data_IF_764216586329
#
_entry.id   IF_764216586329
#
_cell.length_a   1.000
_cell.length_b   1.000
_cell.length_c   1.000
_cell.angle_alpha   90.00
_cell.angle_beta   90.00
_cell.angle_gamma   90.00
#
_symmetry.space_group_name_H-M   'P 1'
#
loop_
_entity.id
_entity.type
_entity.pdbx_description
1 polymer ?
#
# COMPACT_ATOMS: atom_id res chain seq x y z
N UNK A 1 3.92 50.87 -26.26
CA UNK A 1 3.82 49.69 -26.57
C UNK A 1 2.66 48.42 -25.79
N UNK A 2 2.72 47.49 -25.87
CA UNK A 2 1.75 46.37 -25.69
C UNK A 2 2.61 45.14 -25.36
N UNK A 3 2.28 44.31 -24.59
CA UNK A 3 2.56 43.31 -23.74
C UNK A 3 1.67 42.07 -23.90
N UNK A 4 1.48 40.98 -24.58
CA UNK A 4 0.93 40.20 -24.32
C UNK A 4 0.68 39.08 -23.36
N UNK A 5 -0.09 38.91 -22.20
CA UNK A 5 -0.40 38.25 -21.27
C UNK A 5 -0.72 37.22 -21.99
N UNK A 6 -0.78 35.93 -21.15
CA UNK A 6 -1.04 34.44 -21.54
C UNK A 6 -1.22 33.43 -20.14
N UNK A 7 -2.05 32.71 -19.99
CA UNK A 7 -2.54 32.33 -18.84
C UNK A 7 -3.01 31.31 -19.17
N UNK A 8 -2.77 29.73 -18.86
CA UNK A 8 -3.58 28.34 -19.07
C UNK A 8 -4.14 27.94 -18.03
N UNK A 9 -5.15 27.60 -17.35
CA UNK A 9 -5.72 27.12 -16.33
C UNK A 9 -5.88 25.81 -16.56
N UNK A 10 -5.56 24.73 -16.13
CA UNK A 10 -5.83 23.53 -16.40
C UNK A 10 -6.49 22.82 -14.72
N UNK A 11 -7.15 21.94 -14.66
CA UNK A 11 -7.70 20.77 -14.16
C UNK A 11 -7.16 20.14 -13.31
N UNK A 12 -7.10 20.34 -11.81
CA UNK A 12 -6.30 19.77 -10.82
C UNK A 12 -7.03 17.74 -11.13
N UNK A 13 -6.28 16.94 -10.32
CA UNK A 13 -5.84 15.93 -10.74
C UNK A 13 -5.55 15.20 -9.16
N UNK A 14 -6.08 14.10 -8.83
CA UNK A 14 -5.92 13.34 -8.16
C UNK A 14 -4.60 11.99 -8.71
N UNK A 15 -3.53 12.26 -8.24
CA UNK A 15 -2.91 10.43 -9.13
C UNK A 15 -1.77 9.99 -7.90
N UNK A 16 -1.15 8.60 -8.36
CA UNK A 16 0.00 8.48 -7.35
C UNK A 16 1.09 8.81 -7.66
N UNK A 17 1.71 9.41 -6.79
CA UNK A 17 2.99 10.73 -7.10
C UNK A 17 4.18 9.78 -6.56
N UNK A 18 3.76 8.46 -5.82
CA UNK A 18 5.27 7.19 -5.68
C UNK A 18 4.14 5.93 -4.95
N UNK A 19 4.28 4.96 -5.66
CA UNK A 19 4.69 4.11 -5.16
C UNK A 19 5.65 2.95 -5.55
N UNK A 20 6.38 2.58 -4.45
CA UNK A 20 7.43 2.10 -4.11
C UNK A 20 7.04 0.34 -4.94
N UNK A 21 8.01 -0.28 -6.06
CA UNK A 21 7.59 -1.38 -6.93
C UNK A 21 7.76 -2.35 -6.16
N UNK A 22 8.67 -2.75 -5.31
CA UNK A 22 8.78 -3.54 -4.15
C UNK A 22 8.21 -3.47 -3.16
N UNK A 23 7.63 -4.70 -2.01
CA UNK A 23 7.91 -4.52 -0.81
C UNK A 23 8.05 -5.79 -0.46
N UNK A 24 9.42 -5.46 0.57
CA UNK A 24 10.12 -6.65 0.74
C UNK A 24 10.44 -6.82 2.48
N UNK A 25 9.93 -8.63 3.12
CA UNK A 25 9.73 -8.51 4.23
C UNK A 25 11.34 -9.37 4.58
N UNK A 26 11.45 -9.08 5.95
CA UNK A 26 12.41 -9.86 6.80
C UNK A 26 12.25 -11.64 6.75
N UNK A 27 13.17 -11.95 6.21
CA UNK A 27 13.54 -13.78 5.84
C UNK A 27 12.78 -14.18 7.58
N UNK A 28 12.39 -15.18 7.42
CA UNK A 28 11.60 -16.20 8.07
C UNK A 28 12.60 -17.69 7.80
N UNK A 29 12.70 -17.76 9.24
CA UNK A 29 13.41 -19.74 9.24
C UNK A 29 12.39 -20.42 9.87
N UNK A 30 12.17 -21.76 8.72
CA UNK A 30 11.11 -22.34 8.98
C UNK A 30 11.19 -23.10 10.58
N UNK A 31 10.32 -23.08 11.44
CA UNK A 31 10.52 -23.70 12.57
C UNK A 31 9.17 -24.60 12.61
N UNK A 32 8.55 -24.81 11.86
CA UNK A 32 7.44 -25.77 12.16
C UNK A 32 6.52 -25.09 13.11
N UNK A 33 6.08 -23.61 13.11
CA UNK A 33 4.80 -22.73 13.91
C UNK A 33 4.82 -21.67 13.17
N UNK A 34 4.04 -21.25 13.48
CA UNK A 34 3.23 -19.74 13.02
C UNK A 34 4.10 -18.83 13.20
N UNK A 35 4.78 -18.07 12.12
CA UNK A 35 6.02 -16.89 12.02
C UNK A 35 5.51 -15.70 11.79
N UNK A 36 5.74 -14.63 12.13
CA UNK A 36 5.84 -13.23 11.60
C UNK A 36 6.58 -12.10 10.71
N UNK A 37 6.51 -11.68 9.70
CA UNK A 37 7.17 -10.93 9.18
C UNK A 37 7.14 -9.20 9.16
N UNK A 38 7.87 -8.42 8.84
CA UNK A 38 7.78 -7.04 8.51
C UNK A 38 8.57 -6.60 7.79
N UNK A 39 8.37 -5.72 6.96
CA UNK A 39 8.64 -5.04 5.76
C UNK A 39 10.86 -4.74 6.39
N UNK A 40 11.67 -4.87 5.54
CA UNK A 40 12.91 -4.41 5.54
C UNK A 40 12.88 -3.22 5.53
N UNK A 41 12.34 -2.43 4.99
CA UNK A 41 12.12 -0.81 5.10
C UNK A 41 10.64 -0.46 4.79
N UNK A 42 10.82 1.13 5.11
CA UNK A 42 9.58 1.76 4.77
C UNK A 42 9.22 1.25 3.35
N UNK A 43 7.72 1.23 3.20
CA UNK A 43 7.54 1.37 1.45
C UNK A 43 6.40 2.37 1.44
N UNK A 44 6.69 3.18 0.22
CA UNK A 44 6.39 4.76 -0.02
C UNK A 44 5.13 4.49 -1.29
N UNK A 45 4.11 4.92 -0.55
CA UNK A 45 2.95 5.04 -1.10
C UNK A 45 2.23 6.28 -0.99
N UNK A 46 2.30 7.38 -1.59
CA UNK A 46 2.29 8.46 -1.87
C UNK A 46 0.98 9.20 -3.26
N UNK A 47 -0.15 9.61 -2.45
CA UNK A 47 -1.15 10.04 -3.22
C UNK A 47 -0.83 11.69 -3.51
N UNK A 48 -0.97 12.37 -4.77
CA UNK A 48 -0.86 13.71 -5.04
C UNK A 48 -2.38 14.30 -5.05
N UNK A 49 -2.72 15.48 -4.49
CA UNK A 49 -4.34 15.39 -5.02
C UNK A 49 -3.64 17.10 -5.11
N UNK A 50 -4.15 17.52 -6.59
CA UNK A 50 -3.78 18.71 -6.61
C UNK A 50 -5.04 19.66 -7.23
N UNK A 51 -6.57 18.91 -6.83
CA UNK A 51 -8.00 19.63 -6.91
C UNK A 51 -8.39 21.01 -6.87
N UNK A 52 -7.83 21.23 -5.36
CA UNK A 52 -7.97 21.95 -4.01
C UNK A 52 -9.33 21.97 -3.49
N UNK A 53 -9.91 20.61 -3.34
CA UNK A 53 -11.01 20.68 -3.22
C UNK A 53 -10.75 20.02 -1.94
N UNK A 54 -12.06 19.07 -0.81
CA UNK A 54 -11.72 18.81 0.19
C UNK A 54 -11.26 17.35 -0.48
N UNK A 55 -10.85 16.90 0.35
CA UNK A 55 -10.63 15.26 0.08
C UNK A 55 -11.97 13.89 0.13
N UNK A 56 -12.14 13.73 -1.04
CA UNK A 56 -13.21 13.17 -1.36
C UNK A 56 -13.04 11.68 -1.80
N UNK A 57 -11.59 11.35 -1.74
CA UNK A 57 -11.54 10.19 -2.39
C UNK A 57 -10.99 8.89 -1.40
N UNK A 58 -10.71 7.92 -1.65
CA UNK A 58 -10.08 7.03 -0.82
C UNK A 58 -8.86 5.71 -1.09
N UNK A 59 -8.27 5.80 -0.60
CA UNK A 59 -7.05 4.43 -1.22
C UNK A 59 -7.17 3.02 -0.67
N UNK A 60 -7.62 2.31 -1.88
CA UNK A 60 -7.87 0.69 -1.71
C UNK A 60 -6.63 -0.25 -2.21
N UNK A 61 -6.32 -1.31 -1.44
CA UNK A 61 -5.35 -2.28 -1.49
C UNK A 61 -5.91 -3.89 -1.68
N UNK A 62 -5.59 -4.18 -2.93
CA UNK A 62 -6.09 -5.86 -2.42
C UNK A 62 -5.22 -6.66 -3.31
N UNK A 63 -4.74 -7.98 -3.09
CA UNK A 63 -3.92 -8.76 -2.81
C UNK A 63 -4.13 -9.36 -4.34
N UNK A 64 -3.19 -9.48 -6.07
CA UNK A 64 -4.09 -9.89 -7.06
C UNK A 64 -3.84 -11.37 -7.00
N UNK A 65 -2.66 -12.02 -6.38
CA UNK A 65 -2.73 -13.42 -6.31
C UNK A 65 -2.10 -13.98 -4.63
N UNK A 66 -2.06 -14.70 -4.13
CA UNK A 66 -1.46 -15.67 -3.04
C UNK A 66 -0.11 -15.45 -3.14
N UNK A 67 0.82 -15.21 -2.33
CA UNK A 67 1.94 -15.98 -2.26
C UNK A 67 2.47 -16.67 -3.25
N UNK A 68 3.26 -17.76 -4.13
CA UNK A 68 3.76 -18.75 -4.29
C UNK A 68 5.00 -18.61 -5.02
N UNK A 69 5.68 -19.32 -5.41
CA UNK A 69 7.01 -19.96 -5.81
C UNK A 69 6.77 -21.10 -6.91
N UNK A 70 6.28 -20.34 -7.93
CA UNK A 70 6.56 -21.27 -9.19
C UNK A 70 4.62 -22.29 -8.73
N UNK A 71 5.00 -23.75 -8.33
CA UNK A 71 3.88 -24.65 -8.33
C UNK A 71 3.70 -24.60 -6.68
N UNK A 72 4.50 -24.11 -6.21
CA UNK A 72 4.14 -23.91 -4.99
C UNK A 72 3.70 -22.71 -3.92
N UNK A 73 2.49 -22.66 -3.12
CA UNK A 73 1.89 -21.89 -2.65
C UNK A 73 1.98 -21.85 -1.41
N UNK A 74 2.39 -20.51 -0.54
CA UNK A 74 2.84 -20.26 1.13
C UNK A 74 1.30 -19.61 1.17
N UNK A 75 1.13 -20.98 2.43
CA UNK A 75 0.19 -20.00 3.43
C UNK A 75 0.28 -18.91 4.30
N UNK A 76 0.42 -17.69 3.98
CA UNK A 76 0.62 -16.52 4.53
C UNK A 76 -0.59 -15.49 4.49
N UNK A 77 -0.56 -14.61 5.18
CA UNK A 77 -1.68 -13.17 5.75
C UNK A 77 -0.92 -12.08 5.67
N UNK A 78 -1.15 -11.19 4.82
CA UNK A 78 -0.91 -10.18 4.96
C UNK A 78 -1.74 -8.82 5.83
N UNK A 79 -1.05 -7.96 6.67
CA UNK A 79 -2.24 -6.90 7.09
C UNK A 79 -1.16 -5.66 6.83
N UNK A 80 -2.34 -4.72 7.27
CA UNK A 80 -1.44 -3.65 7.61
C UNK A 80 -2.38 -3.23 9.50
N UNK A 81 -1.47 -2.72 10.00
CA UNK A 81 -1.20 -2.43 10.81
C UNK A 81 -1.63 -1.00 11.55
N UNK A 82 -2.75 -0.55 12.00
CA UNK A 82 -2.99 1.11 11.76
C UNK A 82 -3.26 1.69 13.65
N UNK A 83 -2.22 1.31 14.43
CA UNK A 83 -2.47 1.54 15.96
C UNK A 83 -3.02 0.33 16.38
N UNK A 84 -4.59 0.48 16.71
CA UNK A 84 -4.99 -0.59 17.32
C UNK A 84 -6.00 -1.46 16.38
N UNK A 85 -6.19 -0.88 15.01
CA UNK A 85 -6.89 -1.88 13.80
C UNK A 85 -6.11 -2.73 12.90
N UNK A 86 -6.31 -3.88 12.72
CA UNK A 86 -5.66 -4.91 11.86
C UNK A 86 -6.65 -4.62 10.30
N UNK A 87 -6.05 -4.48 9.33
CA UNK A 87 -6.72 -4.64 8.06
C UNK A 87 -5.66 -5.45 6.99
N UNK A 88 -6.22 -6.96 7.36
CA UNK A 88 -6.08 -7.94 6.00
C UNK A 88 -6.29 -7.36 4.81
N UNK A 89 -5.30 -7.58 3.83
CA UNK A 89 -4.76 -7.68 2.60
C UNK A 89 -5.18 -8.75 2.02
N UNK A 90 -6.36 -8.74 0.94
CA UNK A 90 -6.41 -10.09 0.96
C UNK A 90 -6.99 -9.96 -0.78
N UNK A 91 -7.71 -10.46 -1.64
CA UNK A 91 -8.34 -10.51 -3.16
C UNK A 91 -9.62 -9.53 -2.70
N UNK A 92 -10.15 -9.29 -1.60
CA UNK A 92 -10.88 -8.12 -1.45
C UNK A 92 -10.51 -6.73 -1.27
N UNK A 93 -10.71 -6.21 -2.05
CA UNK A 93 -9.89 -4.99 -1.75
C UNK A 93 -10.42 -3.94 -0.57
N UNK A 94 -9.29 -3.36 0.38
CA UNK A 94 -9.76 -3.16 1.90
C UNK A 94 -8.93 -1.75 1.34
N UNK A 95 -9.54 -0.18 2.32
CA UNK A 95 -9.32 0.74 2.36
C UNK A 95 -8.65 1.26 3.62
N UNK A 96 -7.26 1.67 3.17
CA UNK A 96 -5.71 1.79 4.18
C UNK A 96 -6.16 3.55 4.16
N UNK A 97 -5.76 3.91 5.47
CA UNK A 97 -5.61 5.29 5.95
C UNK A 97 -4.35 6.42 5.54
N UNK A 98 -4.39 7.44 4.74
CA UNK A 98 -3.48 7.89 4.63
C UNK A 98 -3.03 9.01 5.33
N UNK A 99 -2.19 9.83 5.88
CA UNK A 99 -1.87 11.04 6.38
C UNK A 99 -1.13 11.80 5.69
N UNK A 100 -1.94 13.11 5.61
CA UNK A 100 -1.55 14.42 5.33
C UNK A 100 -0.35 14.59 5.53
N UNK A 101 0.30 14.83 4.71
CA UNK A 101 1.66 15.62 4.76
C UNK A 101 1.95 17.06 4.38
N UNK A 102 1.35 17.30 3.61
CA UNK A 102 1.63 18.92 3.13
C UNK A 102 0.27 19.13 2.15
N UNK A 103 0.05 20.14 1.66
CA UNK A 103 -1.40 20.82 1.42
C UNK A 103 -2.22 19.85 0.25
N UNK A 104 -0.86 18.94 -0.72
CA UNK A 104 -1.36 18.31 -1.76
C UNK A 104 -1.28 16.80 -1.54
N UNK A 105 -0.03 16.34 -0.86
CA UNK A 105 0.31 15.19 -0.42
C UNK A 105 -0.67 14.18 0.84
N UNK A 106 -0.48 13.09 0.45
CA UNK A 106 -0.77 12.24 1.66
C UNK A 106 0.56 11.07 1.31
N UNK A 107 0.58 10.29 2.56
CA UNK A 107 1.62 9.52 2.39
C UNK A 107 0.60 8.06 3.54
N UNK A 108 1.23 6.70 2.90
CA UNK A 108 0.79 5.64 4.18
C UNK A 108 1.76 5.27 5.06
N UNK A 109 1.68 5.97 6.47
CA UNK A 109 2.02 6.06 8.12
C UNK A 109 2.98 4.73 8.01
N UNK A 110 4.41 4.80 8.25
CA UNK A 110 4.79 3.82 8.77
C UNK A 110 5.91 3.82 9.57
N UNK A 111 5.59 3.24 10.89
CA UNK A 111 6.50 3.00 11.87
C UNK A 111 5.87 2.34 13.17
N UNK A 112 6.57 2.26 14.13
CA UNK A 112 5.84 1.03 15.38
C UNK A 112 4.65 1.11 15.90
N UNK A 113 4.10 1.80 15.26
CA UNK A 113 2.56 1.97 15.36
C UNK A 113 1.56 1.53 14.05
N UNK A 114 2.63 1.64 12.91
CA UNK A 114 1.91 1.50 11.49
C UNK A 114 3.12 0.55 11.05
N UNK A 115 2.44 -0.78 10.50
CA UNK A 115 3.41 -1.75 10.07
C UNK A 115 2.50 -2.87 8.89
N UNK A 116 3.33 -3.08 7.63
CA UNK A 116 2.93 -4.05 7.21
C UNK A 116 3.60 -5.30 7.81
N UNK A 117 2.27 -6.18 8.13
CA UNK A 117 2.64 -7.70 9.15
C UNK A 117 2.35 -8.79 8.08
N UNK A 118 3.41 -9.90 7.89
CA UNK A 118 3.23 -11.36 7.35
C UNK A 118 3.10 -12.21 7.76
N UNK A 119 2.00 -12.84 8.29
CA UNK A 119 1.80 -13.98 8.88
C UNK A 119 2.17 -15.26 8.29
N UNK A 120 2.98 -16.09 8.54
CA UNK A 120 3.20 -17.42 7.67
C UNK A 120 2.79 -18.75 8.50
N UNK A 121 2.12 -19.04 7.93
CA UNK A 121 1.40 -20.54 8.99
C UNK A 121 2.61 -21.66 8.45
N UNK A 122 2.34 -22.70 9.29
CA UNK A 122 3.18 -23.99 9.50
C UNK A 122 3.86 -24.71 8.16
N UNK A 123 4.88 -25.50 7.76
CA UNK A 123 4.27 -26.40 6.78
C UNK A 123 4.88 -25.73 5.41
N UNK A 124 5.13 -24.80 5.00
CA UNK A 124 5.98 -24.05 4.24
C UNK A 124 7.11 -24.77 3.41
N UNK A 125 7.78 -24.87 2.64
CA UNK A 125 8.88 -25.05 2.18
C UNK A 125 9.73 -23.56 1.98
N UNK A 126 11.21 -24.11 2.03
CA UNK A 126 12.25 -23.10 1.33
C UNK A 126 11.82 -22.74 0.43
N UNK A 127 12.49 -21.02 0.01
CA UNK A 127 12.18 -20.66 -0.97
C UNK A 127 12.23 -19.07 -0.91
N UNK A 128 11.69 -18.39 -2.46
CA UNK A 128 11.63 -16.89 -2.25
C UNK A 128 10.14 -16.70 -3.14
N UNK A 129 9.06 -16.60 -2.05
CA UNK A 129 7.79 -16.33 -2.85
C UNK A 129 7.28 -15.08 -2.78
N UNK A 130 6.51 -14.50 -3.87
CA UNK A 130 6.20 -14.01 -4.61
C UNK A 130 4.58 -13.49 -4.45
N UNK A 131 4.00 -11.90 -4.34
CA UNK A 131 2.44 -11.89 -4.38
C UNK A 131 2.72 -10.68 -4.74
N UNK A 132 1.36 -10.09 -5.33
CA UNK A 132 1.49 -8.93 -6.23
C UNK A 132 0.02 -7.91 -5.51
N UNK A 133 0.42 -6.79 -5.09
CA UNK A 133 -0.39 -5.75 -4.48
C UNK A 133 -0.82 -4.74 -5.64
N UNK A 134 -2.36 -4.59 -5.85
CA UNK A 134 -2.85 -3.24 -7.02
C UNK A 134 -3.33 -2.27 -5.67
N UNK A 135 -3.29 -1.37 -6.05
CA UNK A 135 -3.18 -0.18 -5.44
C UNK A 135 -4.60 0.79 -6.43
N UNK A 136 -6.04 1.41 -5.78
CA UNK A 136 -6.73 1.60 -6.35
C UNK A 136 -6.85 2.78 -5.79
N UNK A 137 -6.68 4.72 -6.26
CA UNK A 137 -7.73 5.45 -5.48
C UNK A 137 -9.56 5.15 -6.06
N UNK A 138 -10.15 5.65 -5.22
CA UNK A 138 -11.49 5.51 -5.54
C UNK A 138 -12.12 6.57 -5.01
N UNK A 139 -12.38 7.40 -5.75
CA UNK A 139 -13.61 8.17 -5.45
C UNK A 139 -14.92 8.14 -4.53
N UNK A 140 -14.69 9.02 -3.92
CA UNK A 140 -16.47 9.24 -3.21
C UNK A 140 -17.67 9.05 -3.64
N UNK A 141 -18.92 8.28 -3.86
CA UNK A 141 -19.59 8.29 -4.21
C UNK A 141 -20.45 9.92 -4.21
N UNK A 142 -20.77 10.59 -5.02
CA UNK A 142 -21.09 12.00 -4.99
C UNK A 142 -22.20 12.42 -5.10
#
# INVERSE_FOLDING_TARGET
EKEKLIIQLVQGTISFKQIDPEMLFQDLVITGQTSQSTTQKAVNVIVEDTTGKPKDWDLTVKQVQPFSNGDQKLAAQLAYQNDSVRSVISTTPVNLSLRQINDREYSLPQDQAHQFQLTVAPGGKSGVYQSELEWTIVKAPG
#
